data_IF_364783079570
#
_entry.id   IF_364783079570
#
_cell.length_a   1.000
_cell.length_b   1.000
_cell.length_c   1.000
_cell.angle_alpha   90.00
_cell.angle_beta   90.00
_cell.angle_gamma   90.00
#
_symmetry.space_group_name_H-M   'P 1'
#
loop_
_entity.id
_entity.type
_entity.pdbx_description
1 polymer ?
#
# COMPACT_ATOMS: atom_id res chain seq x y z
N UNK A 1 8.99 -16.45 6.05
CA UNK A 1 10.16 -15.50 6.85
C UNK A 1 10.63 -15.31 8.27
N UNK A 2 9.47 -15.90 8.72
CA UNK A 2 10.09 -15.88 10.49
C UNK A 2 10.61 -14.05 10.81
N UNK A 3 9.54 -13.41 10.63
CA UNK A 3 9.58 -12.04 10.45
C UNK A 3 11.07 -11.12 9.79
N UNK A 4 12.08 -12.07 9.29
CA UNK A 4 12.70 -11.34 8.43
C UNK A 4 12.50 -11.25 7.02
N UNK A 5 11.54 -10.78 6.52
CA UNK A 5 10.83 -10.97 5.04
C UNK A 5 12.08 -9.88 4.17
N UNK A 6 12.96 -10.41 3.08
CA UNK A 6 13.54 -9.61 2.22
C UNK A 6 13.22 -8.18 1.90
N UNK A 7 14.21 -6.93 1.95
CA UNK A 7 13.42 -6.06 1.55
C UNK A 7 13.20 -5.91 0.37
N UNK A 8 14.13 -6.85 -0.76
CA UNK A 8 13.33 -7.14 -2.37
C UNK A 8 12.11 -7.33 -2.37
N UNK A 9 11.52 -8.23 -1.58
CA UNK A 9 10.04 -8.61 -1.51
C UNK A 9 9.57 -7.21 -1.26
N UNK A 10 9.39 -6.51 -0.07
CA UNK A 10 8.88 -5.44 -0.11
C UNK A 10 9.02 -4.23 -0.85
N UNK A 11 9.86 -4.46 -1.49
CA UNK A 11 9.97 -3.20 -2.78
C UNK A 11 9.36 -3.46 -3.78
N UNK A 12 9.36 -4.79 -4.00
CA UNK A 12 8.58 -5.62 -5.65
C UNK A 12 6.95 -5.60 -4.94
N UNK A 13 6.35 -5.59 -3.78
CA UNK A 13 5.11 -5.41 -3.14
C UNK A 13 4.49 -3.92 -3.18
N UNK A 14 5.30 -3.39 -3.12
CA UNK A 14 4.69 -1.71 -2.97
C UNK A 14 4.67 -0.96 -4.30
N UNK A 15 5.70 -1.57 -4.92
CA UNK A 15 5.54 -1.22 -6.64
C UNK A 15 4.17 -1.86 -7.10
N UNK A 16 4.08 -3.26 -7.06
CA UNK A 16 2.27 -3.76 -7.24
C UNK A 16 1.38 -3.18 -6.66
N UNK A 17 1.50 -2.95 -5.39
CA UNK A 17 0.39 -2.51 -4.49
C UNK A 17 -0.14 -1.58 -5.09
N UNK A 18 1.03 -0.25 -5.29
CA UNK A 18 0.99 0.94 -6.76
C UNK A 18 -0.36 0.59 -7.47
N UNK A 19 0.39 -0.46 -8.61
CA UNK A 19 0.38 -0.45 -9.78
C UNK A 19 -1.49 -1.60 -9.47
N UNK A 20 -1.45 -2.05 -8.91
CA UNK A 20 -2.72 -2.67 -8.80
C UNK A 20 -3.58 -1.46 -8.48
N UNK A 21 -3.12 -0.74 -7.21
CA UNK A 21 -4.56 0.03 -6.70
C UNK A 21 -4.72 1.04 -8.06
N UNK A 22 -4.40 1.48 -8.54
CA UNK A 22 -4.25 2.51 -9.59
C UNK A 22 -5.25 1.54 -11.20
N UNK A 23 -4.88 0.52 -11.27
CA UNK A 23 -5.47 -0.54 -12.18
C UNK A 23 -7.00 -0.85 -11.42
N UNK A 24 -7.21 -0.96 -10.64
CA UNK A 24 -8.88 -1.36 -9.69
C UNK A 24 -9.42 -0.27 -10.27
N UNK A 25 -8.93 0.98 -10.13
CA UNK A 25 -9.91 2.56 -10.17
C UNK A 25 -9.97 2.27 -11.42
N UNK A 26 -9.23 2.39 -12.37
CA UNK A 26 -9.45 2.17 -14.02
C UNK A 26 -10.69 0.77 -14.34
N UNK A 27 -10.31 -0.59 -13.69
CA UNK A 27 -11.63 -1.81 -13.71
C UNK A 27 -12.97 -0.56 -13.10
N UNK A 28 -12.92 -0.05 -12.12
CA UNK A 28 -14.12 0.21 -11.58
C UNK A 28 -15.24 1.37 -12.53
N UNK A 29 -14.46 1.98 -13.55
CA UNK A 29 -14.76 2.80 -14.55
C UNK A 29 -16.19 2.04 -15.26
N UNK A 30 -16.06 0.96 -15.36
CA UNK A 30 -17.04 -0.09 -15.62
C UNK A 30 -18.16 -0.23 -14.98
N UNK A 31 -18.47 0.26 -13.84
CA UNK A 31 -19.54 -0.42 -13.25
C UNK A 31 -20.06 0.67 -12.41
N UNK A 32 -19.55 2.28 -12.47
CA UNK A 32 -20.22 3.17 -11.75
C UNK A 32 -19.28 4.32 -11.09
N UNK A 33 -20.11 5.52 -10.43
CA UNK A 33 -19.33 6.17 -9.42
C UNK A 33 -19.22 5.31 -7.96
N UNK A 34 -19.94 4.51 -8.05
CA UNK A 34 -20.09 4.31 -6.43
C UNK A 34 -18.66 2.63 -6.23
N UNK A 35 -18.66 2.32 -7.31
CA UNK A 35 -17.65 1.30 -7.39
C UNK A 35 -16.26 1.96 -7.62
N UNK A 36 -16.30 3.11 -8.04
CA UNK A 36 -14.93 4.54 -8.77
C UNK A 36 -14.14 4.48 -7.05
N UNK A 37 -15.32 5.61 -6.67
CA UNK A 37 -15.18 6.30 -5.28
C UNK A 37 -14.69 4.80 -4.20
N UNK A 38 -15.15 3.44 -3.94
CA UNK A 38 -14.84 2.33 -3.35
C UNK A 38 -13.37 2.11 -3.29
N UNK A 39 -12.72 2.08 -5.03
CA UNK A 39 -11.23 2.33 -5.17
C UNK A 39 -10.14 2.96 -4.85
N UNK A 40 -11.18 4.61 -4.86
CA UNK A 40 -10.25 5.52 -4.40
C UNK A 40 -10.05 5.77 -3.31
N UNK A 41 -10.82 5.15 -2.27
CA UNK A 41 -10.87 4.80 -0.99
C UNK A 41 -9.72 3.58 -0.46
N UNK A 42 -10.13 2.50 -1.13
CA UNK A 42 -8.73 1.96 -1.30
C UNK A 42 -6.98 1.87 -1.70
N UNK A 43 -7.21 2.89 -2.91
CA UNK A 43 -6.19 3.31 -3.69
C UNK A 43 -5.39 4.30 -1.97
N UNK A 44 -6.40 5.66 -1.79
CA UNK A 44 -5.02 6.04 -0.19
C UNK A 44 -5.72 5.55 1.01
N UNK A 45 -5.87 4.38 1.21
CA UNK A 45 -5.62 3.46 2.06
C UNK A 45 -4.53 3.05 1.91
N UNK A 46 -3.90 2.27 1.06
CA UNK A 46 -2.63 1.93 0.06
C UNK A 46 -1.99 3.08 0.57
N UNK A 47 -1.74 3.98 -0.15
CA UNK A 47 -0.94 5.37 0.02
C UNK A 47 -0.89 5.73 1.50
N UNK A 48 -1.27 5.47 2.63
CA UNK A 48 -1.57 5.71 3.67
C UNK A 48 -0.51 5.32 4.22
N UNK A 49 -0.32 3.70 4.45
CA UNK A 49 0.25 2.21 4.51
C UNK A 49 1.64 2.33 4.31
N UNK A 50 1.86 3.05 2.98
CA UNK A 50 3.22 2.91 2.42
C UNK A 50 3.56 4.34 2.60
N UNK A 51 2.87 5.24 3.37
CA UNK A 51 3.73 7.05 3.66
C UNK A 51 3.37 7.48 2.16
N UNK A 52 2.70 7.25 1.45
CA UNK A 52 2.75 7.87 -0.19
C UNK A 52 3.80 7.00 -1.16
N UNK A 53 3.83 5.17 -0.53
CA UNK A 53 4.89 4.81 -1.08
C UNK A 53 6.37 5.60 -0.92
N UNK A 54 6.88 6.45 -0.03
CA UNK A 54 8.27 6.41 0.58
C UNK A 54 8.06 5.47 1.00
N UNK A 55 7.90 4.65 1.75
CA UNK A 55 8.60 3.09 2.35
C UNK A 55 7.84 2.10 1.50
N UNK A 56 8.84 1.07 1.40
CA UNK A 56 8.81 -0.22 1.20
C UNK A 56 7.77 -1.51 1.51
N UNK A 57 8.02 -1.41 3.11
CA UNK A 57 7.23 -1.43 3.96
C UNK A 57 6.32 -0.59 4.95
N UNK A 58 4.91 -1.45 5.10
CA UNK A 58 3.93 -0.79 4.98
C UNK A 58 4.15 -0.55 6.64
N UNK A 59 3.23 0.64 6.70
CA UNK A 59 3.18 0.50 8.33
C UNK A 59 2.67 -0.31 9.53
N UNK A 60 1.64 -0.95 8.86
CA UNK A 60 1.07 -2.17 10.25
C UNK A 60 1.78 -2.86 9.83
N UNK A 61 2.62 -3.38 9.14
CA UNK A 61 3.67 -4.67 9.31
C UNK A 61 4.84 -4.21 10.17
N UNK A 62 5.21 -3.01 10.29
CA UNK A 62 6.27 -2.24 11.21
C UNK A 62 5.63 -2.00 12.55
N UNK A 63 4.36 -1.97 12.74
CA UNK A 63 3.92 -1.27 13.81
C UNK A 63 3.48 -2.97 14.68
N UNK A 64 2.95 -4.10 14.02
CA UNK A 64 2.96 -5.09 14.60
C UNK A 64 4.00 -6.07 14.98
N UNK A 65 5.24 -5.64 14.38
CA UNK A 65 6.34 -6.47 14.81
C UNK A 65 6.99 -5.02 16.17
N UNK A 66 6.47 -4.11 16.62
CA UNK A 66 7.06 -2.63 17.59
C UNK A 66 8.06 -1.91 16.81
N UNK A 67 8.64 -1.86 15.65
CA UNK A 67 9.36 -1.69 15.07
C UNK A 67 9.10 0.14 14.16
N UNK A 68 8.15 0.28 14.17
CA UNK A 68 7.38 1.56 13.94
C UNK A 68 8.11 3.17 14.58
N UNK A 69 9.34 3.22 14.52
CA UNK A 69 10.16 5.00 14.59
C UNK A 69 9.77 5.65 13.80
N UNK A 70 8.94 6.85 14.19
CA UNK A 70 7.89 7.70 13.82
C UNK A 70 9.31 8.78 13.33
N UNK A 71 10.64 8.69 13.01
CA UNK A 71 11.63 9.94 13.04
C UNK A 71 12.59 9.54 12.22
N UNK A 72 12.05 9.65 10.86
CA UNK A 72 13.32 10.11 9.92
C UNK A 72 12.33 10.66 8.54
N UNK A 73 12.93 12.06 8.96
CA UNK A 73 12.09 12.81 7.81
C UNK A 73 13.66 13.17 7.26
#
# INVERSE_FOLDING_TARGET
FNDNVPEDFWTANAVYVAQASLFSIKWAEKFGQDEIDGMVRRARASMKNFDNFNLSVPKWYSSALGKYNKDVH
#
